data_IF_922864416935
#
_entry.id   IF_922864416935
#
_cell.length_a   1.000
_cell.length_b   1.000
_cell.length_c   1.000
_cell.angle_alpha   90.00
_cell.angle_beta   90.00
_cell.angle_gamma   90.00
#
_symmetry.space_group_name_H-M   'P 1'
#
loop_
_entity.id
_entity.type
_entity.pdbx_description
1 polymer ?
#
# COMPACT_ATOMS: atom_id res chain seq x y z
N UNK A 1 10.42 -1.27 8.69
CA UNK A 1 10.01 0.32 9.34
C UNK A 1 9.62 1.12 9.44
N UNK A 2 10.32 1.52 8.21
CA UNK A 2 10.38 3.31 7.74
C UNK A 2 8.97 3.28 6.70
N UNK A 3 9.13 2.54 6.04
CA UNK A 3 8.03 2.47 4.23
C UNK A 3 6.71 1.93 4.66
N UNK A 4 6.25 0.76 5.18
CA UNK A 4 5.57 0.36 6.18
C UNK A 4 4.84 0.69 7.53
N UNK A 5 5.34 1.90 7.68
CA UNK A 5 5.01 2.37 9.09
C UNK A 5 5.21 3.32 8.79
N UNK A 6 5.68 4.48 9.41
CA UNK A 6 5.83 5.92 9.62
C UNK A 6 4.94 6.67 8.17
N UNK A 7 5.37 5.83 7.00
CA UNK A 7 5.18 6.25 5.59
C UNK A 7 4.03 6.23 5.45
N UNK A 8 3.03 5.24 5.74
CA UNK A 8 2.23 4.89 5.51
C UNK A 8 1.03 5.67 6.92
N UNK A 9 1.53 6.10 7.88
CA UNK A 9 0.92 6.58 9.29
C UNK A 9 0.55 5.66 10.02
N UNK A 10 0.97 4.28 9.78
CA UNK A 10 0.68 3.46 10.75
C UNK A 10 2.17 3.07 11.81
N UNK A 11 1.59 3.50 13.37
CA UNK A 11 2.75 3.37 14.15
C UNK A 11 2.43 1.94 14.86
N UNK A 12 1.58 0.72 14.49
CA UNK A 12 1.69 -0.24 15.48
C UNK A 12 2.45 -0.97 14.76
N UNK A 13 3.42 -1.71 15.86
CA UNK A 13 4.73 -2.87 15.21
C UNK A 13 4.39 -4.34 14.79
N UNK A 14 2.83 -4.43 15.36
CA UNK A 14 2.17 -5.73 14.93
C UNK A 14 2.18 -5.59 13.58
N UNK A 15 1.48 -4.86 13.09
CA UNK A 15 0.62 -4.60 11.78
C UNK A 15 2.10 -4.13 10.95
N UNK A 16 3.13 -3.82 11.33
CA UNK A 16 4.15 -3.65 10.15
C UNK A 16 5.25 -4.87 10.20
N UNK A 17 5.26 -5.66 11.05
CA UNK A 17 5.71 -7.44 11.25
C UNK A 17 4.90 -8.10 10.29
N UNK A 18 3.41 -8.07 10.51
CA UNK A 18 3.19 -8.36 9.89
C UNK A 18 2.63 -8.11 8.24
N UNK A 19 3.15 -6.92 7.86
CA UNK A 19 3.10 -6.69 6.32
C UNK A 19 4.81 -6.75 5.87
N UNK A 20 5.55 -6.86 6.67
CA UNK A 20 7.38 -7.33 6.36
C UNK A 20 7.06 -8.42 5.85
N UNK A 21 6.51 -9.45 6.64
CA UNK A 21 6.04 -11.06 6.73
C UNK A 21 5.63 -11.25 5.24
N UNK A 22 4.37 -10.46 5.40
CA UNK A 22 3.29 -10.30 3.75
C UNK A 22 4.55 -10.06 3.14
N UNK A 23 5.14 -9.17 2.46
CA UNK A 23 5.68 -9.16 1.34
C UNK A 23 6.96 -10.09 0.75
N UNK A 24 7.93 -10.91 2.46
CA UNK A 24 8.38 -11.84 2.05
C UNK A 24 7.73 -13.03 1.63
N UNK A 25 6.47 -13.20 1.95
CA UNK A 25 5.49 -14.38 1.63
C UNK A 25 5.47 -14.42 0.18
N UNK A 26 5.04 -13.10 -0.30
CA UNK A 26 4.74 -12.50 -2.11
C UNK A 26 6.00 -12.37 -2.57
N UNK A 27 7.21 -12.32 -2.51
CA UNK A 27 8.14 -11.97 -2.91
C UNK A 27 8.32 -10.80 -3.60
N UNK A 28 8.34 -9.88 -2.42
CA UNK A 28 8.05 -8.20 -3.08
C UNK A 28 8.82 -7.24 -2.00
N UNK A 29 9.78 -6.31 -2.31
CA UNK A 29 10.53 -5.47 -1.93
C UNK A 29 9.33 -4.54 -0.94
N UNK A 30 9.36 -4.67 0.35
CA UNK A 30 9.07 -4.16 1.17
C UNK A 30 9.39 -2.27 1.36
N UNK A 31 10.29 -1.84 0.62
CA UNK A 31 10.13 -0.58 0.66
C UNK A 31 9.84 0.03 -0.33
N UNK A 32 9.99 -0.60 -1.92
CA UNK A 32 9.08 -0.28 -3.17
C UNK A 32 7.74 -0.01 -2.91
N UNK A 33 7.37 -1.27 -2.53
CA UNK A 33 6.15 -1.21 -1.65
C UNK A 33 5.45 -0.19 -0.65
N UNK A 34 5.81 -0.48 0.27
CA UNK A 34 5.60 0.72 1.42
C UNK A 34 5.05 2.34 0.54
N UNK A 35 6.25 2.86 -0.58
CA UNK A 35 6.69 4.14 -0.97
C UNK A 35 5.59 4.01 -2.20
N UNK A 36 5.00 2.98 -2.55
CA UNK A 36 4.10 2.81 -4.00
C UNK A 36 2.74 2.90 -3.33
N UNK A 37 2.20 2.57 -1.85
CA UNK A 37 1.08 2.49 -0.96
C UNK A 37 0.98 3.70 -0.82
N UNK A 38 1.93 4.72 -0.25
CA UNK A 38 2.14 6.07 0.56
C UNK A 38 1.95 7.22 -0.54
N UNK A 39 1.73 6.49 -1.44
CA UNK A 39 1.92 7.85 -2.90
C UNK A 39 0.27 7.22 -3.47
N UNK A 40 0.10 6.07 -3.59
CA UNK A 40 -1.66 6.03 -3.84
C UNK A 40 -2.30 6.75 -2.47
N UNK A 41 -2.13 6.53 -1.46
CA UNK A 41 -2.80 7.44 -0.52
C UNK A 41 -2.87 8.86 -1.16
N UNK A 42 -1.60 9.30 -0.93
CA UNK A 42 -1.57 10.62 -1.15
C UNK A 42 -2.88 11.00 -2.47
N UNK A 43 -2.39 10.49 -3.40
CA UNK A 43 -3.12 10.59 -4.53
C UNK A 43 -4.45 10.55 -4.49
N UNK A 44 -4.92 9.64 -3.71
CA UNK A 44 -5.96 9.66 -3.03
C UNK A 44 -6.93 11.05 -2.15
N UNK A 45 -5.97 11.23 -1.17
CA UNK A 45 -6.31 12.63 -0.57
C UNK A 45 -6.50 13.55 -1.17
N UNK A 46 -5.40 14.14 -1.94
CA UNK A 46 -5.54 14.82 -2.83
C UNK A 46 -6.89 14.95 -3.88
N UNK A 47 -7.50 13.99 -3.74
CA UNK A 47 -8.61 13.82 -4.96
C UNK A 47 -7.89 13.77 -6.26
N UNK A 48 -7.01 13.17 -6.73
CA UNK A 48 -6.26 13.03 -8.13
C UNK A 48 -6.70 12.03 -8.67
N UNK A 49 -6.80 10.72 -7.57
CA UNK A 49 -7.21 9.01 -7.91
C UNK A 49 -8.25 8.92 -7.15
N UNK A 50 -9.55 8.07 -7.61
CA UNK A 50 -10.56 7.35 -7.18
C UNK A 50 -10.06 5.90 -6.93
N UNK A 51 -9.98 5.21 -6.24
CA UNK A 51 -10.45 3.11 -5.97
C UNK A 51 -11.62 3.10 -5.61
N UNK A 52 -11.79 2.26 -5.93
CA UNK A 52 -13.82 1.62 -6.11
C UNK A 52 -12.86 -0.03 -5.72
N UNK A 53 -11.40 -0.20 -5.65
CA UNK A 53 -10.40 -1.53 -5.22
C UNK A 53 -10.82 -1.82 -3.84
N UNK A 54 -10.22 -0.46 -2.99
CA UNK A 54 -10.06 -0.73 -1.41
C UNK A 54 -10.81 0.05 -0.89
N UNK A 55 -11.04 -0.01 0.15
CA UNK A 55 -12.17 0.67 0.50
C UNK A 55 -11.15 1.50 1.76
N UNK A 56 -11.02 3.03 1.71
CA UNK A 56 -10.70 3.67 2.85
C UNK A 56 -9.54 3.90 2.57
N UNK A 57 -8.35 3.77 1.58
CA UNK A 57 -6.99 3.80 1.40
C UNK A 57 -6.56 5.36 1.70
N UNK A 58 -6.54 5.15 2.93
CA UNK A 58 -5.98 6.23 4.21
C UNK A 58 -4.76 6.39 4.54
N UNK A 59 -4.10 7.03 4.95
CA UNK A 59 -3.05 7.08 6.20
C UNK A 59 -3.36 6.90 7.15
N UNK A 60 -2.47 5.79 8.29
CA UNK A 60 -3.04 5.24 9.46
C UNK A 60 -4.05 4.08 9.45
N UNK A 61 -4.48 3.71 7.75
CA UNK A 61 -5.29 2.34 7.85
C UNK A 61 -4.42 1.52 7.38
N UNK A 62 -3.78 0.31 8.49
CA UNK A 62 -2.67 -0.87 8.12
C UNK A 62 -3.88 -2.15 7.56
N UNK A 63 -5.07 -2.20 7.82
CA UNK A 63 -5.72 -3.12 6.86
C UNK A 63 -6.21 -2.77 5.57
N UNK A 64 -5.93 -1.50 5.11
CA UNK A 64 -6.39 -1.06 3.39
C UNK A 64 -4.75 -1.29 2.99
N UNK A 65 -3.70 -0.71 3.72
CA UNK A 65 -2.37 -1.18 3.37
C UNK A 65 -2.02 -2.48 3.00
N UNK A 66 -2.49 -3.37 3.71
CA UNK A 66 -1.96 -4.85 3.63
C UNK A 66 -2.85 -5.56 2.89
N UNK A 67 -4.10 -5.20 2.67
CA UNK A 67 -5.11 -5.89 0.98
C UNK A 67 -4.43 -4.76 -0.24
N UNK A 68 -3.63 -3.66 0.18
CA UNK A 68 -3.14 -3.32 -1.09
C UNK A 68 -1.89 -4.12 -1.72
N UNK A 69 -1.16 -4.25 -0.37
CA UNK A 69 0.58 -5.25 -0.64
C UNK A 69 -0.09 -6.77 -1.25
N UNK A 70 -1.41 -7.54 -1.02
CA UNK A 70 -1.72 -8.84 -2.20
C UNK A 70 -2.19 -8.24 -3.25
N UNK A 71 -2.99 -6.75 -3.53
CA UNK A 71 -3.14 -6.70 -4.64
C UNK A 71 -2.15 -6.44 -5.42
N UNK A 72 -0.86 -5.88 -5.30
CA UNK A 72 0.24 -5.51 -5.95
C UNK A 72 0.52 -6.78 -6.33
N UNK A 73 0.64 -7.80 -5.31
CA UNK A 73 1.28 -9.34 -6.01
C UNK A 73 1.07 -9.74 -6.86
N UNK A 74 -0.70 -9.97 -6.37
CA UNK A 74 -1.46 -10.62 -7.46
C UNK A 74 -1.31 -9.75 -8.85
N UNK A 75 -0.54 -8.90 -9.22
CA UNK A 75 -0.71 -7.71 -10.40
C UNK A 75 -2.63 -7.50 -10.98
N UNK A 76 -2.57 -7.21 -9.52
CA UNK A 76 -4.50 -6.76 -10.00
C UNK A 76 -4.89 -5.45 -11.02
N UNK A 77 -5.74 -5.61 -11.85
CA UNK A 77 -6.13 -4.78 -13.05
C UNK A 77 -5.43 -3.37 -12.32
N UNK A 78 -5.43 -2.89 -11.11
CA UNK A 78 -5.48 -1.83 -10.28
C UNK A 78 -3.93 -1.11 -10.48
N UNK A 79 -2.80 -2.22 -10.58
CA UNK A 79 -1.34 -1.45 -10.59
C UNK A 79 -1.29 -0.93 -12.21
N UNK A 80 -1.54 -2.09 -13.41
CA UNK A 80 -1.72 -1.80 -14.62
C UNK A 80 -2.30 -0.40 -14.82
N UNK A 81 -3.27 -0.04 -14.38
CA UNK A 81 -4.31 1.41 -14.49
C UNK A 81 -3.01 2.61 -14.03
N UNK A 82 -2.41 2.23 -12.29
CA UNK A 82 -1.71 3.13 -11.87
C UNK A 82 -0.03 3.50 -12.38
N UNK A 83 0.67 2.94 -13.09
CA UNK A 83 1.75 2.76 -13.80
C UNK A 83 1.61 3.19 -15.04
N UNK A 84 0.39 3.42 -15.28
CA UNK A 84 -0.53 4.12 -16.85
C UNK A 84 -0.17 5.79 -16.74
N UNK A 85 0.00 5.89 -15.70
CA UNK A 85 -0.47 7.96 -15.28
C UNK A 85 0.91 7.98 -14.89
N UNK A 86 1.91 7.43 -15.34
CA UNK A 86 3.44 8.12 -15.49
C UNK A 86 4.18 7.26 -16.69
#
# INVERSE_FOLDING_TARGET
>A
MYSLGSMIGVSDPAAIIAGDRLCDELGIDSISAGVSISMAMELIEKGLYKTNDIADLKFGNADAALTMLRKLAYRGRYWRNFCRLY
#
